data_IF_979763018595
#
_entry.id   IF_979763018595
#
_cell.length_a   1.000
_cell.length_b   1.000
_cell.length_c   1.000
_cell.angle_alpha   90.00
_cell.angle_beta   90.00
_cell.angle_gamma   90.00
#
_symmetry.space_group_name_H-M   'P 1'
#
loop_
_entity.id
_entity.type
_entity.pdbx_description
1 polymer ?
#
# COMPACT_ATOMS: atom_id res chain seq x y z
N UNK A 1 28.28 31.84 17.85
CA UNK A 1 27.36 31.53 18.37
C UNK A 1 26.27 31.45 16.77
N UNK A 2 26.64 31.69 15.65
CA UNK A 2 25.22 31.32 14.68
C UNK A 2 25.36 29.73 14.30
N UNK A 3 26.84 29.02 14.59
CA UNK A 3 26.55 27.62 14.28
C UNK A 3 25.80 26.99 15.06
N UNK A 4 26.08 26.90 16.06
CA UNK A 4 25.12 26.29 16.93
C UNK A 4 23.53 26.55 17.05
N UNK A 5 23.21 27.89 16.29
CA UNK A 5 21.66 28.28 16.40
C UNK A 5 21.26 27.08 15.14
N UNK A 6 21.94 27.19 14.03
CA UNK A 6 21.58 26.57 13.20
C UNK A 6 21.76 24.87 13.14
N UNK A 7 22.31 24.27 14.33
CA UNK A 7 22.55 22.89 14.27
C UNK A 7 21.42 22.96 15.16
N UNK A 8 20.52 23.51 16.01
CA UNK A 8 19.17 23.34 17.03
C UNK A 8 18.16 23.68 16.35
N UNK A 9 18.47 24.18 15.30
CA UNK A 9 16.92 24.47 14.32
C UNK A 9 16.79 23.69 13.40
N UNK A 10 18.19 23.16 12.51
CA UNK A 10 18.27 21.80 11.32
C UNK A 10 17.89 20.17 12.66
N UNK A 11 18.05 20.03 14.17
CA UNK A 11 17.43 18.86 14.66
C UNK A 11 15.98 19.06 14.75
N UNK A 12 15.48 20.01 15.21
CA UNK A 12 14.17 20.84 15.62
C UNK A 12 13.17 20.52 14.30
N UNK A 13 13.96 20.88 13.04
CA UNK A 13 12.78 20.30 12.21
C UNK A 13 13.06 19.13 11.68
N UNK A 14 14.10 18.37 11.80
CA UNK A 14 14.41 17.16 11.66
C UNK A 14 13.22 15.94 12.98
N UNK A 15 13.05 16.47 14.07
CA UNK A 15 12.14 15.76 14.72
C UNK A 15 10.75 15.90 14.68
N UNK A 16 10.51 17.24 13.57
CA UNK A 16 9.38 17.53 13.55
C UNK A 16 9.14 16.45 12.39
N UNK A 17 9.76 16.35 11.19
CA UNK A 17 9.80 15.82 10.50
C UNK A 17 9.69 14.22 10.25
N UNK A 18 9.88 13.59 11.82
CA UNK A 18 10.26 12.20 11.81
C UNK A 18 9.01 12.26 12.66
N UNK A 19 8.32 12.97 13.51
CA UNK A 19 6.57 12.71 14.05
C UNK A 19 5.92 12.91 13.38
N UNK A 20 5.74 13.35 12.43
CA UNK A 20 4.94 13.41 11.09
C UNK A 20 4.98 12.40 10.35
N UNK A 21 6.01 11.84 10.09
CA UNK A 21 6.34 10.63 9.48
C UNK A 21 6.07 9.52 10.14
N UNK A 22 6.30 9.17 11.23
CA UNK A 22 5.81 7.87 12.25
C UNK A 22 4.22 8.56 12.48
N UNK A 23 3.58 9.45 12.84
CA UNK A 23 2.14 9.79 12.74
C UNK A 23 1.40 8.68 11.22
N UNK A 24 1.81 8.69 10.39
CA UNK A 24 1.37 9.00 8.56
C UNK A 24 1.33 7.46 8.26
N UNK A 25 2.60 6.57 9.41
CA UNK A 25 3.15 5.48 8.97
C UNK A 25 2.35 4.74 9.87
N UNK A 26 1.91 4.64 10.71
CA UNK A 26 1.51 3.70 11.70
C UNK A 26 2.46 2.83 12.18
N UNK A 27 3.80 2.77 11.73
CA UNK A 27 5.09 1.96 12.15
C UNK A 27 5.57 2.22 13.41
N UNK A 28 5.38 1.21 14.13
CA UNK A 28 5.95 1.00 15.28
C UNK A 28 7.50 1.11 15.42
N UNK A 29 8.11 0.83 14.40
CA UNK A 29 9.63 0.09 13.83
C UNK A 29 10.83 1.08 14.07
N UNK A 30 10.53 2.15 14.53
CA UNK A 30 11.74 3.44 14.12
C UNK A 30 13.21 3.13 14.87
N UNK A 31 12.98 2.56 16.19
CA UNK A 31 13.92 2.11 17.20
C UNK A 31 15.09 1.07 16.48
N UNK A 32 15.21 1.01 15.47
CA UNK A 32 16.19 -0.33 15.24
C UNK A 32 16.99 0.25 13.95
N UNK A 33 16.76 1.50 13.60
CA UNK A 33 17.98 2.39 12.67
C UNK A 33 17.76 1.56 11.08
N UNK A 34 17.46 2.78 10.06
CA UNK A 34 17.35 3.01 8.86
C UNK A 34 18.47 2.63 8.18
N UNK A 35 19.15 1.74 7.97
CA UNK A 35 19.93 0.75 6.93
C UNK A 35 19.14 -0.10 5.96
N UNK A 36 18.66 0.48 4.86
CA UNK A 36 18.36 0.10 3.86
C UNK A 36 18.73 -1.91 3.43
N UNK A 37 18.04 -2.61 4.42
CA UNK A 37 18.69 -3.62 4.31
C UNK A 37 18.08 -4.62 3.60
N UNK A 38 18.85 -5.75 2.65
CA UNK A 38 18.21 -6.76 1.92
C UNK A 38 16.28 -7.21 2.22
N UNK A 39 16.34 -7.03 3.75
CA UNK A 39 15.16 -7.65 4.26
C UNK A 39 14.18 -6.67 3.18
N UNK A 40 13.81 -5.51 3.74
CA UNK A 40 12.74 -4.48 3.21
C UNK A 40 12.75 -4.73 1.52
N UNK A 41 13.87 -4.50 0.97
CA UNK A 41 13.60 -5.11 -0.38
C UNK A 41 13.14 -6.45 -0.74
N UNK A 42 13.44 -7.78 -0.07
CA UNK A 42 12.69 -8.93 -0.33
C UNK A 42 11.36 -8.67 0.78
N UNK A 43 11.14 -8.46 1.56
CA UNK A 43 9.67 -7.98 1.94
C UNK A 43 9.22 -7.37 1.13
N UNK A 44 8.78 -6.31 0.44
CA UNK A 44 8.20 -5.35 -0.67
C UNK A 44 8.36 -6.12 -1.90
N UNK A 45 9.35 -6.71 -2.34
CA UNK A 45 9.24 -7.52 -3.42
C UNK A 45 8.36 -9.26 -3.58
N UNK A 46 8.05 -9.16 -1.77
CA UNK A 46 6.94 -10.71 -1.63
C UNK A 46 5.54 -9.68 -1.46
N UNK A 47 5.21 -8.71 -1.09
CA UNK A 47 4.19 -7.70 -1.02
C UNK A 47 3.61 -7.78 -2.46
N UNK A 48 4.52 -7.37 -3.58
CA UNK A 48 4.51 -7.09 -4.74
C UNK A 48 3.93 -8.48 -5.21
N UNK A 49 4.65 -9.61 -5.06
CA UNK A 49 4.40 -10.57 -5.77
C UNK A 49 2.76 -11.24 -5.11
N UNK A 50 2.91 -10.97 -4.50
CA UNK A 50 1.56 -11.79 -3.61
C UNK A 50 0.13 -10.61 -4.17
N UNK A 51 0.49 -9.02 -4.20
CA UNK A 51 -0.88 -8.25 -4.44
C UNK A 51 -0.66 -7.96 -6.51
N UNK A 52 -0.17 -8.82 -6.98
CA UNK A 52 -0.28 -8.48 -8.38
C UNK A 52 -0.78 -9.33 -9.37
N UNK A 53 -2.11 -8.01 -9.48
CA UNK A 53 -3.09 -9.14 -10.55
C UNK A 53 -2.41 -9.71 -11.54
N UNK A 54 -2.91 -11.20 -11.66
CA UNK A 54 -2.24 -11.64 -12.53
C UNK A 54 -3.00 -11.98 -14.15
N UNK A 55 -4.09 -12.02 -13.65
CA UNK A 55 -5.17 -11.95 -14.75
C UNK A 55 -6.21 -11.27 -14.15
N UNK A 56 -7.43 -10.70 -14.68
CA UNK A 56 -8.54 -10.13 -14.41
C UNK A 56 -9.64 -10.83 -15.32
N UNK A 57 -10.91 -11.00 -15.01
CA UNK A 57 -11.91 -11.09 -15.79
C UNK A 57 -12.38 -9.96 -16.23
N UNK A 58 -12.74 -10.05 -17.31
CA UNK A 58 -13.55 -8.61 -17.94
C UNK A 58 -15.04 -8.70 -17.44
N UNK A 59 -16.28 -7.88 -18.27
CA UNK A 59 -17.53 -7.75 -18.19
C UNK A 59 -18.17 -8.48 -18.72
N UNK A 60 -17.48 -8.60 -19.88
CA UNK A 60 -17.67 -9.58 -21.18
C UNK A 60 -17.50 -11.47 -21.06
N UNK A 61 -17.05 -11.79 -19.72
CA UNK A 61 -16.26 -12.75 -18.97
C UNK A 61 -14.95 -13.33 -20.16
N UNK A 62 -14.23 -12.53 -20.73
CA UNK A 62 -12.92 -12.65 -20.99
C UNK A 62 -11.97 -12.67 -19.86
N UNK A 63 -10.51 -13.32 -19.92
CA UNK A 63 -9.63 -13.32 -19.06
C UNK A 63 -8.51 -12.74 -19.96
N UNK A 64 -8.15 -11.63 -18.83
CA UNK A 64 -6.77 -10.75 -19.58
C UNK A 64 -5.75 -10.61 -18.68
N UNK A 65 -4.77 -10.81 -19.28
CA UNK A 65 -3.34 -10.94 -18.51
C UNK A 65 -2.23 -9.02 -18.78
N UNK A 66 -3.19 -8.58 -19.80
CA UNK A 66 -2.85 -7.12 -20.14
C UNK A 66 -2.65 -6.35 -19.15
N UNK A 67 -1.55 -5.56 -19.00
CA UNK A 67 -1.72 -4.26 -17.64
C UNK A 67 -2.74 -3.34 -18.33
N UNK A 68 -2.77 -2.90 -19.48
CA UNK A 68 -3.52 -1.81 -20.67
C UNK A 68 -5.29 -1.85 -19.78
N UNK A 69 -5.68 -3.61 -20.38
CA UNK A 69 -7.19 -4.12 -20.24
C UNK A 69 -7.00 -4.33 -18.71
N UNK A 70 -6.33 -4.52 -17.96
CA UNK A 70 -6.87 -4.61 -16.31
C UNK A 70 -7.13 -3.57 -15.62
N UNK A 71 -6.18 -2.23 -15.87
CA UNK A 71 -6.71 -0.99 -15.86
C UNK A 71 -7.59 -0.17 -15.93
N UNK A 72 -8.30 -0.54 -17.38
CA UNK A 72 -9.45 -0.49 -18.08
C UNK A 72 -10.10 -0.70 -17.81
N UNK A 73 -10.47 -2.35 -17.60
CA UNK A 73 -11.38 -2.72 -16.54
C UNK A 73 -12.07 -2.62 -15.76
N UNK A 74 -10.81 -2.59 -14.73
CA UNK A 74 -10.72 -1.65 -13.37
C UNK A 74 -11.78 -0.36 -13.29
N UNK A 75 -10.97 0.43 -13.90
CA UNK A 75 -11.66 1.76 -14.20
C UNK A 75 -13.24 1.40 -14.42
N UNK A 76 -13.85 0.90 -15.72
CA UNK A 76 -15.46 0.62 -16.15
C UNK A 76 -15.97 0.08 -14.70
N UNK A 77 -15.67 -0.73 -14.08
CA UNK A 77 -16.20 -1.41 -13.00
C UNK A 77 -16.28 -0.43 -12.26
N UNK A 78 -15.93 0.68 -11.43
CA UNK A 78 -15.52 1.28 -10.19
C UNK A 78 -16.62 2.65 -10.98
N UNK A 79 -16.11 2.95 -12.12
CA UNK A 79 -17.33 4.32 -12.60
C UNK A 79 -18.46 3.65 -12.80
N UNK A 80 -19.26 2.44 -12.86
CA UNK A 80 -20.35 1.88 -13.16
C UNK A 80 -20.69 1.80 -11.73
N UNK A 81 -20.14 1.47 -11.01
CA UNK A 81 -20.30 1.38 -9.43
C UNK A 81 -20.50 2.92 -8.69
N UNK A 82 -19.93 3.87 -9.12
CA UNK A 82 -20.52 4.82 -8.51
C UNK A 82 -20.96 5.74 -9.23
N UNK A 83 -21.73 5.35 -10.35
CA UNK A 83 -22.47 5.79 -11.42
C UNK A 83 -23.71 5.11 -10.84
N UNK A 84 -24.04 4.63 -10.56
CA UNK A 84 -25.52 3.67 -10.38
C UNK A 84 -25.87 4.11 -8.97
N UNK A 85 -27.20 4.11 -8.91
CA UNK A 85 -28.29 4.82 -7.86
C UNK A 85 -28.50 3.68 -7.12
N UNK A 86 -28.38 2.76 -7.78
CA UNK A 86 -28.43 1.25 -6.38
C UNK A 86 -27.41 0.18 -7.09
N UNK A 87 -26.60 0.13 -6.16
CA UNK A 87 -25.16 -0.74 -6.61
C UNK A 87 -25.12 -2.04 -6.43
N UNK A 88 -24.58 -2.94 -7.22
CA UNK A 88 -25.12 -4.28 -6.44
C UNK A 88 -23.70 -4.58 -6.44
N UNK A 89 -23.63 -4.15 -5.03
CA UNK A 89 -22.26 -4.91 -4.59
C UNK A 89 -21.99 -6.14 -4.73
N UNK A 90 -20.46 -6.85 -5.33
CA UNK A 90 -20.04 -8.23 -5.69
C UNK A 90 -20.51 -8.71 -4.81
N UNK A 91 -21.39 -10.27 -4.91
CA UNK A 91 -21.14 -11.05 -3.66
C UNK A 91 -19.82 -11.31 -3.35
N UNK A 92 -19.44 -10.89 -2.42
CA UNK A 92 -17.74 -11.26 -1.77
C UNK A 92 -18.55 -12.90 -1.58
N UNK A 93 -18.21 -13.85 -1.96
CA UNK A 93 -17.69 -15.56 -1.23
C UNK A 93 -17.26 -14.96 -0.37
N UNK A 94 -17.00 -15.03 0.86
CA UNK A 94 -15.94 -15.31 2.09
C UNK A 94 -15.51 -16.40 2.11
N UNK A 95 -14.42 -16.55 0.60
CA UNK A 95 -12.99 -17.33 1.24
C UNK A 95 -12.95 -17.37 2.23
N UNK A 96 -12.57 -17.90 3.24
CA UNK A 96 -11.75 -18.16 4.54
C UNK A 96 -10.78 -18.66 4.01
N UNK A 97 -10.20 -17.92 2.80
CA UNK A 97 -8.48 -18.72 3.07
C UNK A 97 -7.82 -17.14 2.32
N UNK A 98 -7.89 -16.22 3.41
CA UNK A 98 -6.86 -15.38 3.90
C UNK A 98 -7.05 -15.03 5.88
N UNK A 99 -6.13 -15.85 6.50
CA UNK A 99 -5.73 -15.92 7.78
C UNK A 99 -5.48 -14.04 7.96
N UNK A 100 -6.37 -13.24 8.78
CA UNK A 100 -6.06 -12.58 9.16
C UNK A 100 -4.29 -12.20 9.67
N UNK A 101 -3.57 -12.01 8.97
CA UNK A 101 -1.99 -11.60 8.61
C UNK A 101 -1.75 -10.51 8.31
N UNK A 102 -2.42 -9.67 8.59
CA UNK A 102 -1.55 -8.13 8.93
C UNK A 102 0.03 -9.33 9.51
N UNK A 103 1.16 -8.78 8.81
CA UNK A 103 2.36 -9.37 9.48
C UNK A 103 2.49 -8.59 10.61
N UNK A 104 2.04 -9.54 12.21
CA UNK A 104 2.91 -9.56 13.03
C UNK A 104 3.85 -10.26 12.50
N UNK A 105 4.76 -9.29 12.18
CA UNK A 105 6.07 -9.03 11.92
C UNK A 105 6.61 -8.93 13.42
N UNK A 106 7.42 -9.90 13.99
CA UNK A 106 7.74 -10.25 15.09
C UNK A 106 8.97 -8.70 14.75
#
# INVERSE_FOLDING_TARGET
MQELSLRVELNHLLEAEELYWKQRSRVTWLREGDRNTSFFHISTSNWRRRNSIQWLQSSTGSWTTDKEEIVATVREFYEHLYKSSHPTLPHIEDDKQSQDQSPAIC
#
